data_IF_468837463727
#
_entry.id   IF_468837463727
#
_cell.length_a   1.000
_cell.length_b   1.000
_cell.length_c   1.000
_cell.angle_alpha   90.00
_cell.angle_beta   90.00
_cell.angle_gamma   90.00
#
_symmetry.space_group_name_H-M   'P 1'
#
loop_
_entity.id
_entity.type
_entity.pdbx_description
1 polymer ?
#
# COMPACT_ATOMS: atom_id res chain seq x y z
N UNK A 1 -8.15 -13.32 -18.99
CA UNK A 1 -6.57 -13.41 -19.39
C UNK A 1 -5.67 -12.22 -19.07
N UNK A 2 -4.89 -12.11 -18.04
CA UNK A 2 -3.71 -11.12 -18.03
C UNK A 2 -2.98 -10.86 -19.48
N UNK A 3 -3.47 -10.10 -20.54
CA UNK A 3 -2.41 -9.63 -21.32
C UNK A 3 -1.14 -8.75 -21.41
N UNK A 4 0.15 -9.20 -21.93
CA UNK A 4 1.39 -8.42 -22.33
C UNK A 4 0.70 -7.09 -22.09
N UNK A 5 0.09 -6.54 -22.57
CA UNK A 5 -0.26 -5.21 -22.70
C UNK A 5 -0.30 -4.25 -21.33
N UNK A 6 -1.02 -5.08 -20.69
CA UNK A 6 -1.77 -4.82 -19.30
C UNK A 6 -0.61 -5.26 -18.20
N UNK A 7 0.48 -5.78 -18.42
CA UNK A 7 1.50 -6.12 -17.41
C UNK A 7 2.49 -4.89 -17.69
N UNK A 8 2.68 -4.13 -19.05
CA UNK A 8 3.98 -2.91 -19.42
C UNK A 8 2.99 -2.01 -19.00
N UNK A 9 1.60 -1.51 -18.82
CA UNK A 9 0.98 -0.61 -18.58
C UNK A 9 1.24 0.32 -16.94
N UNK A 10 1.39 -0.29 -16.46
CA UNK A 10 2.32 0.77 -14.98
C UNK A 10 3.16 1.27 -15.32
N UNK A 11 4.03 1.19 -16.11
CA UNK A 11 5.16 1.47 -16.71
C UNK A 11 5.31 2.80 -17.30
N UNK A 12 3.89 2.79 -18.54
CA UNK A 12 3.08 3.90 -19.24
C UNK A 12 2.72 4.91 -18.06
N UNK A 13 2.34 4.61 -17.33
CA UNK A 13 1.46 5.47 -16.17
C UNK A 13 3.05 5.89 -15.29
N UNK A 14 4.18 5.07 -14.95
CA UNK A 14 4.81 5.69 -14.51
C UNK A 14 5.92 6.83 -15.19
N UNK A 15 6.11 6.75 -16.08
CA UNK A 15 6.20 7.61 -17.37
C UNK A 15 5.73 8.84 -17.55
N UNK A 16 4.58 9.05 -17.90
CA UNK A 16 3.48 9.13 -18.60
C UNK A 16 1.84 9.31 -17.10
N UNK A 17 1.93 10.43 -15.99
CA UNK A 17 1.43 9.13 -14.96
C UNK A 17 -0.59 10.33 -15.42
N UNK A 18 -0.10 11.49 -15.58
CA UNK A 18 -1.78 12.19 -16.03
C UNK A 18 -2.47 11.18 -17.30
N UNK A 19 -1.66 11.11 -18.43
CA UNK A 19 -2.73 10.05 -19.34
C UNK A 19 -2.58 9.10 -18.93
N UNK A 20 -1.87 8.41 -18.32
CA UNK A 20 -2.09 6.88 -17.69
C UNK A 20 -3.15 6.57 -16.89
N UNK A 21 -2.79 7.45 -16.05
CA UNK A 21 -4.41 7.26 -15.06
C UNK A 21 -5.55 7.72 -15.83
N UNK A 22 -5.33 8.98 -16.18
CA UNK A 22 -7.15 9.13 -17.14
C UNK A 22 -7.39 8.18 -18.00
N UNK A 23 -6.94 7.37 -18.96
CA UNK A 23 -7.15 5.97 -19.12
C UNK A 23 -7.47 4.84 -18.53
N UNK A 24 -6.95 4.74 -17.64
CA UNK A 24 -7.28 3.59 -16.61
C UNK A 24 -8.73 4.27 -15.91
N UNK A 25 -9.11 5.13 -15.76
CA UNK A 25 -10.71 5.98 -15.65
C UNK A 25 -11.66 5.63 -16.70
N UNK A 26 -11.33 6.32 -17.91
CA UNK A 26 -12.21 6.76 -19.11
C UNK A 26 -11.92 5.80 -20.46
N UNK A 27 -10.82 4.91 -20.33
CA UNK A 27 -10.52 3.41 -21.26
C UNK A 27 -10.48 2.09 -20.52
N UNK A 28 -10.75 2.14 -19.46
CA UNK A 28 -10.71 0.89 -18.91
C UNK A 28 -9.10 0.16 -18.71
N UNK A 29 -8.19 0.96 -18.92
CA UNK A 29 -7.42 0.33 -19.47
C UNK A 29 -6.57 -0.52 -18.15
N UNK A 30 -6.97 -0.07 -16.99
CA UNK A 30 -6.36 -0.40 -15.96
C UNK A 30 -6.75 -2.05 -15.92
N UNK A 31 -5.77 -2.54 -14.67
CA UNK A 31 -6.20 -4.12 -14.31
C UNK A 31 -5.97 -4.30 -12.47
N UNK A 32 -6.86 -4.95 -11.83
CA UNK A 32 -7.10 -4.87 -10.74
C UNK A 32 -5.77 -5.94 -10.47
N UNK A 33 -5.87 -7.30 -11.36
CA UNK A 33 -5.08 -8.41 -10.63
C UNK A 33 -3.65 -8.04 -11.25
N UNK A 34 -3.24 -7.03 -12.31
CA UNK A 34 -1.83 -6.58 -12.02
C UNK A 34 -1.33 -5.69 -11.07
N UNK A 35 -2.57 -4.63 -10.36
CA UNK A 35 -2.42 -3.80 -9.75
C UNK A 35 -1.87 -4.57 -8.13
N UNK A 36 -3.06 -5.65 -7.64
CA UNK A 36 -2.55 -6.58 -6.93
C UNK A 36 -1.13 -7.59 -6.64
N UNK A 37 -1.04 -7.74 -7.87
CA UNK A 37 0.56 -8.57 -8.65
C UNK A 37 1.66 -6.84 -8.09
N UNK A 38 1.53 -6.05 -8.41
CA UNK A 38 2.57 -4.85 -8.06
C UNK A 38 2.55 -4.63 -6.89
N UNK A 39 1.15 -4.98 -5.84
CA UNK A 39 1.09 -5.07 -4.17
C UNK A 39 2.00 -6.27 -3.44
N UNK A 40 1.90 -7.08 -4.22
CA UNK A 40 2.39 -8.23 -3.71
C UNK A 40 4.03 -8.29 -4.20
N UNK A 41 4.60 -7.96 -5.22
CA UNK A 41 5.75 -7.47 -6.00
C UNK A 41 6.64 -6.67 -4.50
N UNK A 42 5.84 -5.44 -4.56
CA UNK A 42 6.25 -4.33 -3.52
C UNK A 42 6.77 -5.16 -2.37
N UNK A 43 5.66 -5.69 -1.44
CA UNK A 43 5.61 -6.45 -0.20
C UNK A 43 6.69 -7.02 0.07
N UNK A 44 7.26 -8.24 -1.55
CA UNK A 44 8.40 -9.08 -1.05
C UNK A 44 10.12 -7.83 -1.41
N UNK A 45 9.53 -7.81 -2.15
CA UNK A 45 10.70 -6.52 -2.34
C UNK A 45 10.86 -6.12 -1.31
N UNK A 46 9.83 -4.92 -0.27
CA UNK A 46 10.55 -4.55 1.19
C UNK A 46 10.87 -5.80 1.87
N UNK A 47 10.04 -6.53 2.60
CA UNK A 47 10.69 -8.33 2.78
C UNK A 47 12.24 -8.35 2.81
N UNK A 48 12.52 -8.79 1.71
CA UNK A 48 13.99 -8.98 0.90
C UNK A 48 14.77 -8.06 1.32
N UNK A 49 14.09 -6.77 1.57
CA UNK A 49 15.46 -5.16 1.95
C UNK A 49 15.53 -5.38 3.05
N UNK A 50 14.18 -5.33 4.18
CA UNK A 50 14.24 -5.77 5.83
C UNK A 50 15.21 -6.66 5.93
N UNK A 51 15.39 -7.88 5.47
CA UNK A 51 15.61 -9.56 5.68
C UNK A 51 17.20 -9.42 5.52
N UNK A 52 17.59 -9.21 3.96
CA UNK A 52 19.10 -9.22 3.57
C UNK A 52 19.70 -8.17 3.31
N UNK A 53 19.19 -6.75 3.57
CA UNK A 53 20.08 -5.32 3.44
C UNK A 53 21.20 -5.53 4.25
N UNK A 54 22.49 -5.30 3.62
CA UNK A 54 23.36 -5.27 4.68
C UNK A 54 23.46 -4.44 5.54
N UNK A 55 24.31 -5.08 6.44
CA UNK A 55 24.18 -4.52 7.98
C UNK A 55 24.96 -3.12 8.17
N UNK A 56 25.29 -2.57 7.44
CA UNK A 56 25.81 -0.83 7.41
C UNK A 56 24.61 -0.36 7.55
N UNK A 57 23.43 -0.26 6.46
CA UNK A 57 22.44 0.09 6.35
C UNK A 57 20.86 -0.60 6.54
N UNK A 58 21.01 -1.70 7.74
CA UNK A 58 19.98 -2.30 7.92
C UNK A 58 20.15 -2.80 9.52
N UNK A 59 19.88 -1.79 10.15
CA UNK A 59 19.87 -1.49 11.36
C UNK A 59 18.59 -2.56 12.01
N UNK A 60 17.58 -3.84 11.40
CA UNK A 60 16.77 -4.23 11.63
C UNK A 60 17.28 -5.99 12.28
N UNK A 61 17.00 -6.27 13.41
CA UNK A 61 17.21 -7.96 13.37
C UNK A 61 16.40 -8.47 12.46
N UNK A 62 16.86 -9.25 11.32
CA UNK A 62 16.75 -10.09 10.17
C UNK A 62 15.66 -11.34 10.63
N UNK A 63 16.02 -11.74 12.75
CA UNK A 63 15.59 -12.93 13.10
C UNK A 63 13.80 -12.63 13.50
N UNK A 64 13.82 -11.33 13.40
CA UNK A 64 11.97 -11.04 13.60
C UNK A 64 11.53 -10.64 12.71
N UNK A 65 11.71 -10.11 11.50
CA UNK A 65 11.17 -10.30 10.26
C UNK A 65 10.54 -11.33 9.74
N UNK A 66 9.03 -10.95 9.71
CA UNK A 66 8.49 -12.62 9.29
C UNK A 66 7.77 -11.97 7.80
N UNK A 67 8.33 -12.11 6.41
CA UNK A 67 8.00 -11.88 5.34
C UNK A 67 6.33 -12.05 4.91
N UNK A 68 5.59 -13.15 5.56
CA UNK A 68 4.09 -12.71 5.71
C UNK A 68 3.12 -11.77 5.82
N UNK A 69 3.66 -11.66 7.38
CA UNK A 69 3.61 -10.66 8.02
C UNK A 69 3.38 -9.29 7.42
N UNK A 70 4.95 -8.97 7.06
CA UNK A 70 5.07 -7.55 5.81
C UNK A 70 4.20 -7.26 4.65
N UNK A 71 4.03 -8.48 3.82
CA UNK A 71 2.98 -8.88 2.57
C UNK A 71 2.01 -8.49 3.10
N UNK A 72 1.59 -9.44 4.05
CA UNK A 72 -0.05 -9.01 4.57
C UNK A 72 -0.26 -7.42 4.73
N UNK A 73 0.47 -7.27 5.86
CA UNK A 73 0.40 -5.64 6.38
C UNK A 73 0.38 -4.71 5.83
N UNK A 74 1.28 -4.55 4.15
CA UNK A 74 1.20 -3.62 3.01
C UNK A 74 -0.33 -4.08 2.37
N UNK A 75 -0.54 -4.95 1.99
CA UNK A 75 -1.98 -5.72 1.34
C UNK A 75 -3.35 -5.10 2.38
N UNK A 76 -3.09 -4.91 3.37
CA UNK A 76 -3.93 -4.14 4.79
C UNK A 76 -3.83 -2.61 3.92
N UNK A 77 -2.53 -2.28 4.94
CA UNK A 77 -2.33 -0.73 4.16
C UNK A 77 -3.37 -0.49 3.46
N UNK A 78 -2.96 -1.09 1.69
CA UNK A 78 -3.68 -0.26 0.70
C UNK A 78 -4.93 -0.46 0.97
N UNK A 79 -5.38 -1.43 1.27
CA UNK A 79 -6.91 -1.40 1.31
C UNK A 79 -7.79 -1.22 2.03
N UNK A 80 -7.24 -0.53 3.46
CA UNK A 80 -7.50 0.50 4.16
C UNK A 80 -7.22 2.00 3.51
N UNK A 81 -6.45 2.33 3.32
CA UNK A 81 -6.23 3.54 2.46
C UNK A 81 -7.15 3.71 1.08
N UNK A 82 -7.38 2.54 0.72
CA UNK A 82 -8.41 2.59 -0.65
C UNK A 82 -9.89 2.86 0.05
N UNK A 83 -10.10 2.27 0.86
CA UNK A 83 -11.40 2.08 1.43
C UNK A 83 -11.29 3.63 2.12
N UNK A 84 -10.69 4.36 2.76
CA UNK A 84 -10.68 5.48 3.32
C UNK A 84 -10.70 6.45 2.55
N UNK A 85 -10.05 6.54 1.11
CA UNK A 85 -10.02 7.46 0.37
C UNK A 85 -11.54 7.24 -0.42
N UNK A 86 -12.31 6.33 -0.37
CA UNK A 86 -13.40 6.08 -1.22
C UNK A 86 -14.74 6.21 -0.20
N UNK A 87 -13.93 6.53 1.31
CA UNK A 87 -15.40 6.40 1.76
C UNK A 87 -15.66 8.35 1.41
N UNK A 88 -14.52 8.79 1.62
CA UNK A 88 -14.43 10.66 1.92
C UNK A 88 -14.67 11.14 0.28
N UNK A 89 -13.92 10.48 -0.69
CA UNK A 89 -14.41 11.04 -2.01
C UNK A 89 -16.18 10.73 -2.58
N UNK A 90 -16.51 9.79 -1.96
CA UNK A 90 -17.85 9.41 -1.87
C UNK A 90 -18.82 10.40 -1.30
N UNK A 91 -18.37 11.30 -0.40
CA UNK A 91 -18.56 12.72 0.21
C UNK A 91 -18.36 13.95 -0.80
N UNK A 92 -17.10 14.08 -1.11
CA UNK A 92 -16.46 15.11 -1.70
C UNK A 92 -16.92 14.71 -3.46
N UNK A 93 -17.74 13.94 -3.74
CA UNK A 93 -18.47 13.94 -5.03
C UNK A 93 -17.21 13.67 -6.45
N UNK A 94 -16.64 12.74 -5.83
CA UNK A 94 -15.69 12.27 -6.45
C UNK A 94 -15.70 11.03 -7.89
N UNK A 95 -15.52 10.90 -8.83
CA UNK A 95 -15.76 10.67 -9.62
C UNK A 95 -14.90 8.60 -9.91
N UNK A 96 -13.96 8.90 -8.91
CA UNK A 96 -13.45 7.42 -9.27
C UNK A 96 -14.07 6.37 -8.50
N UNK A 97 -14.05 4.88 -9.07
CA UNK A 97 -14.17 3.92 -8.39
C UNK A 97 -13.58 3.19 -7.35
N UNK A 98 -13.65 2.66 -6.46
CA UNK A 98 -13.46 1.53 -5.71
C UNK A 98 -11.76 0.77 -6.35
N UNK A 99 -12.53 0.27 -7.37
CA UNK A 99 -11.60 -0.67 -7.89
C UNK A 99 -10.29 0.07 -8.97
N UNK A 100 -10.90 1.55 -9.61
CA UNK A 100 -9.88 2.93 -9.50
C UNK A 100 -8.60 3.52 -8.81
N UNK A 101 -9.19 3.50 -7.35
CA UNK A 101 -8.47 3.55 -6.25
C UNK A 101 -7.06 2.39 -6.02
N UNK A 102 -7.56 1.24 -5.98
CA UNK A 102 -7.00 0.53 -5.99
C UNK A 102 -6.01 0.11 -6.79
N UNK A 103 -6.18 0.67 -8.42
CA UNK A 103 -5.27 0.67 -9.58
C UNK A 103 -3.56 1.06 -9.36
N UNK A 104 -4.46 2.67 -9.11
CA UNK A 104 -3.50 3.94 -8.54
C UNK A 104 -2.69 3.46 -7.47
N UNK A 105 -3.52 2.90 -6.53
CA UNK A 105 -2.30 2.40 -5.24
C UNK A 105 -0.76 1.70 -5.48
N UNK A 106 -1.95 0.92 -6.49
CA UNK A 106 -0.85 -0.80 -7.39
C UNK A 106 0.15 -0.13 -8.26
N UNK A 107 -0.33 0.34 -9.10
CA UNK A 107 0.72 1.12 -10.18
C UNK A 107 1.83 2.04 -9.85
N UNK A 108 1.16 2.98 -8.71
CA UNK A 108 1.98 4.21 -8.02
C UNK A 108 3.40 3.56 -7.30
N UNK A 109 3.32 1.98 -6.99
CA UNK A 109 4.11 0.83 -6.15
C UNK A 109 4.99 0.92 -7.22
N UNK A 110 5.41 0.96 -8.31
CA UNK A 110 6.17 0.49 -9.59
C UNK A 110 7.41 1.19 -8.81
N UNK A 111 7.83 1.96 -8.83
CA UNK A 111 9.03 2.67 -8.66
C UNK A 111 9.93 2.10 -7.52
N UNK A 112 8.99 1.88 -6.37
CA UNK A 112 9.58 0.98 -5.02
C UNK A 112 9.79 -0.29 -5.54
N UNK A 113 9.03 -0.94 -6.64
CA UNK A 113 8.78 -2.47 -6.52
C UNK A 113 10.89 -2.56 -7.43
N UNK A 114 10.82 -1.83 -8.57
CA UNK A 114 11.93 -1.41 -9.36
C UNK A 114 13.17 -1.28 -8.44
N UNK A 115 13.23 -0.24 -7.39
CA UNK A 115 14.14 0.11 -6.57
C UNK A 115 14.36 -0.70 -5.28
N UNK A 116 13.94 -1.25 -4.60
CA UNK A 116 13.95 -1.58 -3.62
C UNK A 116 14.68 -3.27 -3.61
N UNK A 117 14.57 -4.08 -4.68
CA UNK A 117 15.64 -5.27 -5.24
C UNK A 117 17.19 -5.11 -5.70
N UNK A 118 17.14 -4.00 -6.83
CA UNK A 118 18.65 -3.64 -6.75
C UNK A 118 19.38 -3.30 -5.26
N UNK A 119 18.31 -1.96 -4.88
CA UNK A 119 19.01 -1.49 -3.34
C UNK A 119 19.41 -2.55 -2.75
N UNK A 120 18.77 -3.85 -2.23
CA UNK A 120 19.16 -4.78 -1.42
C UNK A 120 20.82 -5.15 -2.20
N UNK A 121 20.91 -5.53 -3.45
CA UNK A 121 22.09 -6.00 -3.61
C UNK A 121 23.02 -4.95 -3.57
N UNK A 122 22.82 -3.64 -3.96
CA UNK A 122 23.58 -2.19 -3.65
C UNK A 122 23.94 -2.36 -1.80
N UNK A 123 23.47 -2.78 -1.49
CA UNK A 123 23.54 -2.52 -0.05
C UNK A 123 24.70 -3.32 0.83
N UNK A 124 25.10 -4.65 -0.02
CA UNK A 124 26.31 -5.19 0.51
C UNK A 124 27.44 -4.52 0.04
N UNK A 125 27.64 -3.65 -0.81
CA UNK A 125 28.86 -2.77 -1.18
C UNK A 125 28.95 -1.61 -0.50
N UNK A 126 28.17 -1.39 0.11
CA UNK A 126 28.11 0.20 0.59
C UNK A 126 28.74 0.21 1.90
N UNK A 127 29.44 1.08 1.88
CA UNK A 127 30.54 1.35 3.30
C UNK A 127 29.65 2.45 3.72
N UNK A 128 29.95 2.57 5.32
CA UNK A 128 29.53 3.62 6.09
C UNK A 128 29.27 4.77 5.89
N UNK A 129 30.67 5.25 5.31
CA UNK A 129 30.53 6.35 4.48
C UNK A 129 30.21 7.01 3.64
N UNK A 130 29.30 5.71 3.11
CA UNK A 130 28.51 6.10 1.73
C UNK A 130 26.57 5.88 1.94
N UNK A 131 26.48 5.47 3.66
CA UNK A 131 25.12 4.96 3.93
C UNK A 131 24.35 6.14 2.85
N UNK A 132 24.61 7.35 2.94
CA UNK A 132 23.38 8.33 2.77
C UNK A 132 22.88 8.07 1.27
N UNK A 133 24.08 7.55 0.47
CA UNK A 133 23.47 7.42 -0.76
C UNK A 133 22.52 6.48 -0.98
N UNK A 134 22.57 5.33 -0.40
CA UNK A 134 21.84 4.33 -0.28
C UNK A 134 20.14 4.31 0.05
N UNK A 135 20.26 5.63 1.47
CA UNK A 135 18.80 5.89 1.31
C UNK A 135 18.17 7.04 1.01
N UNK A 136 19.22 7.90 -0.11
CA UNK A 136 18.91 9.11 -0.89
C UNK A 136 18.23 8.04 -2.06
N UNK A 137 18.62 7.01 -2.71
CA UNK A 137 18.00 6.27 -3.72
C UNK A 137 16.35 5.41 -2.81
N UNK A 138 16.30 5.16 -1.78
CA UNK A 138 15.44 4.31 -1.04
C UNK A 138 14.62 5.92 -0.97
N UNK A 139 14.96 7.06 -0.55
CA UNK A 139 13.87 8.29 -0.46
C UNK A 139 13.41 8.64 -1.98
N UNK A 140 14.00 8.69 -2.84
CA UNK A 140 13.68 9.28 -3.97
C UNK A 140 12.41 8.42 -4.55
N UNK A 141 12.50 6.80 -4.40
CA UNK A 141 11.52 5.65 -4.89
C UNK A 141 10.31 6.01 -4.53
N UNK A 142 10.25 6.02 -3.10
CA UNK A 142 9.08 6.49 -2.44
C UNK A 142 8.17 7.74 -2.37
N UNK A 143 9.16 8.54 -2.90
CA UNK A 143 8.60 10.39 -2.72
C UNK A 143 7.62 10.22 -4.18
N UNK A 144 8.55 9.48 -5.15
CA UNK A 144 8.26 9.47 -6.47
C UNK A 144 7.14 8.38 -6.76
N UNK A 145 6.74 7.41 -5.52
CA UNK A 145 5.40 6.57 -5.93
C UNK A 145 4.25 7.57 -5.17
N UNK A 146 4.79 8.28 -3.79
CA UNK A 146 3.84 9.29 -3.56
C UNK A 146 3.33 10.61 -4.32
N UNK A 147 4.15 10.65 -5.10
CA UNK A 147 3.68 11.85 -5.96
C UNK A 147 3.06 10.77 -7.26
N UNK A 148 3.11 10.08 -7.91
CA UNK A 148 2.32 9.28 -8.86
C UNK A 148 0.87 8.87 -8.02
N UNK A 149 1.13 8.58 -6.43
CA UNK A 149 -0.57 8.00 -6.44
C UNK A 149 -1.34 9.58 -6.15
N UNK A 150 -0.47 10.76 -5.60
CA UNK A 150 -1.40 12.09 -5.57
C UNK A 150 -1.69 12.12 -6.75
N UNK A 151 -1.07 12.15 -7.62
CA UNK A 151 -1.18 12.25 -9.37
C UNK A 151 -2.94 11.59 -10.33
N UNK A 152 -2.42 10.20 -9.79
CA UNK A 152 -3.28 9.21 -9.83
C UNK A 152 -4.78 9.54 -9.53
N UNK A 153 -4.82 9.50 -8.24
CA UNK A 153 -6.07 9.91 -7.41
C UNK A 153 -6.67 11.63 -7.73
N UNK A 154 -5.66 12.78 -7.80
CA UNK A 154 -6.21 13.43 -8.64
C UNK A 154 -6.90 13.58 -9.87
N UNK A 155 -6.32 12.29 -10.75
CA UNK A 155 -6.77 12.25 -12.25
C UNK A 155 -8.19 11.60 -12.46
N UNK A 156 -7.93 10.40 -11.41
CA UNK A 156 -9.49 9.41 -11.60
C UNK A 156 -10.53 9.87 -11.02
N UNK A 157 -10.32 11.07 -10.05
CA UNK A 157 -11.81 11.71 -9.32
C UNK A 157 -11.92 13.18 -10.18
N UNK A 158 -11.03 13.11 -11.11
CA UNK A 158 -11.22 14.72 -11.63
C UNK A 158 -11.18 15.95 -10.85
N UNK A 159 -10.26 16.10 -10.13
CA UNK A 159 -9.79 16.95 -9.06
C UNK A 159 -9.11 18.01 -9.35
N UNK A 160 -9.08 19.22 -9.45
CA UNK A 160 -8.33 19.86 -8.88
C UNK A 160 -6.84 19.43 -7.84
N UNK A 161 -5.49 19.90 -8.20
CA UNK A 161 -4.80 19.88 -7.41
C UNK A 161 -4.84 20.08 -5.66
N UNK A 162 -5.77 21.41 -5.29
CA UNK A 162 -5.70 21.65 -4.57
C UNK A 162 -7.34 20.74 -3.40
N UNK A 163 -8.04 20.67 -4.30
CA UNK A 163 -9.21 19.47 -3.50
C UNK A 163 -8.71 18.41 -3.43
N UNK A 164 -7.63 17.55 -3.89
CA UNK A 164 -7.25 16.72 -3.80
C UNK A 164 -6.17 16.80 -2.73
N UNK A 165 -5.62 17.59 -2.24
CA UNK A 165 -4.97 17.92 -1.03
C UNK A 165 -5.61 17.85 -0.07
N UNK A 166 -6.60 18.40 0.10
CA UNK A 166 -7.87 18.22 0.93
C UNK A 166 -8.43 17.04 1.21
N UNK A 167 -8.76 16.48 0.18
CA UNK A 167 -9.31 15.32 0.04
C UNK A 167 -8.19 13.86 0.79
N UNK A 168 -7.32 14.27 0.33
CA UNK A 168 -6.05 13.15 1.05
C UNK A 168 -5.82 13.27 2.53
N UNK A 169 -5.77 14.44 3.20
CA UNK A 169 -6.07 14.77 4.24
C UNK A 169 -7.15 14.56 5.33
N UNK A 170 -8.28 14.53 4.53
CA UNK A 170 -9.54 13.74 5.14
C UNK A 170 -9.32 12.46 5.03
N UNK A 171 -8.82 11.91 4.09
CA UNK A 171 -8.58 10.09 3.59
C UNK A 171 -7.67 9.79 4.94
N UNK A 172 -6.88 10.21 5.52
CA UNK A 172 -6.37 10.24 6.50
C UNK A 172 -7.06 10.34 8.16
N UNK A 173 -8.00 11.43 8.18
CA UNK A 173 -8.43 11.44 9.39
C UNK A 173 -9.37 9.98 9.27
N UNK A 174 -10.54 9.75 8.39
CA UNK A 174 -11.26 9.15 8.05
C UNK A 174 -10.06 7.66 8.24
N UNK A 175 -9.33 7.33 7.84
CA UNK A 175 -8.29 6.05 8.00
C UNK A 175 -7.99 5.54 9.55
N UNK A 176 -7.68 7.40 10.73
CA UNK A 176 -7.44 7.00 11.77
C UNK A 176 -8.99 6.43 12.16
N UNK A 177 -10.08 6.82 11.85
CA UNK A 177 -11.70 6.24 12.20
C UNK A 177 -12.24 5.17 12.04
N UNK A 178 -11.93 4.66 10.51
CA UNK A 178 -11.86 3.35 10.67
C UNK A 178 -10.87 2.41 11.26
N UNK A 179 -9.78 2.75 11.74
CA UNK A 179 -8.84 2.10 12.32
C UNK A 179 -9.36 1.34 13.97
N UNK A 180 -9.94 2.82 14.37
CA UNK A 180 -10.33 2.47 15.28
C UNK A 180 -12.12 1.88 15.85
N UNK A 181 -12.66 2.15 14.75
CA UNK A 181 -13.56 1.45 14.74
C UNK A 181 -13.48 -0.73 14.59
N UNK A 182 -12.69 -0.49 13.58
CA UNK A 182 -11.91 -2.26 14.00
C UNK A 182 -11.54 -2.58 14.15
N UNK A 183 -10.91 -1.84 15.75
CA UNK A 183 -10.29 -2.09 16.80
C UNK A 183 -11.06 -2.50 17.78
N UNK A 184 -12.52 -1.66 17.89
CA UNK A 184 -13.38 -1.16 18.58
C UNK A 184 -14.18 -2.59 18.87
N UNK A 185 -14.26 -2.94 17.45
CA UNK A 185 -15.02 -4.06 16.93
C UNK A 185 -14.58 -5.26 17.64
N UNK A 186 -13.07 -5.39 17.06
CA UNK A 186 -12.77 -6.65 17.47
C UNK A 186 -12.35 -7.07 18.99
N UNK A 187 -12.45 -5.54 19.72
CA UNK A 187 -12.21 -6.13 21.32
C UNK A 187 -13.22 -6.26 22.14
N UNK A 188 -15.18 -5.42 21.24
CA UNK A 188 -16.01 -6.31 22.07
C UNK A 188 -16.56 -7.61 21.05
N UNK A 189 -15.62 -8.67 20.17
CA UNK A 189 -15.95 -9.97 19.16
C UNK A 189 -15.04 -10.74 20.39
N UNK A 190 -13.96 -10.14 20.98
CA UNK A 190 -13.20 -11.27 21.49
C UNK A 190 -13.89 -11.34 23.39
N UNK A 191 -14.35 -9.96 23.48
CA UNK A 191 -15.40 -9.82 25.08
C UNK A 191 -16.57 -11.17 24.76
N UNK A 192 -17.44 -10.92 23.33
CA UNK A 192 -18.33 -12.22 23.80
C UNK A 192 -17.94 -13.40 23.60
N UNK A 193 -16.58 -13.69 22.61
CA UNK A 193 -15.76 -14.83 22.73
C UNK A 193 -15.54 -14.84 23.96
N UNK A 194 -14.73 -14.45 25.21
CA UNK A 194 -14.56 -14.73 26.24
C UNK A 194 -15.92 -15.62 27.01
N UNK A 195 -16.81 -14.46 27.29
CA UNK A 195 -18.21 -15.02 27.78
C UNK A 195 -18.82 -16.07 27.44
N UNK A 196 -18.74 -16.46 25.76
CA UNK A 196 -19.22 -18.01 25.33
C UNK A 196 -18.37 -18.79 26.20
N UNK A 197 -16.90 -18.41 25.96
CA UNK A 197 -15.86 -19.21 26.81
C UNK A 197 -15.85 -20.10 27.66
N UNK A 198 -16.30 -19.45 28.59
CA UNK A 198 -16.31 -18.84 30.31
C UNK A 198 -17.78 -19.63 30.54
N UNK A 199 -18.45 -19.33 29.71
CA UNK A 199 -20.53 -20.41 30.06
C UNK A 199 -19.67 -21.76 29.86
N UNK A 200 -19.32 -22.09 28.56
CA UNK A 200 -19.22 -23.27 28.33
C UNK A 200 -18.04 -24.05 28.92
N UNK A 201 -16.86 -23.23 29.10
CA UNK A 201 -15.74 -23.81 30.87
C UNK A 201 -17.18 -24.31 32.06
N UNK A 202 -17.83 -23.94 32.43
CA UNK A 202 -18.61 -23.59 33.82
C UNK A 202 -19.67 -24.62 33.27
N UNK A 203 -20.10 -24.85 32.18
CA UNK A 203 -20.68 -26.59 32.06
C UNK A 203 -20.55 -27.40 31.87
N UNK A 204 -19.22 -27.53 31.78
CA UNK A 204 -18.19 -28.80 31.35
C UNK A 204 -18.07 -29.65 32.92
N UNK A 205 -17.10 -28.15 33.72
CA UNK A 205 -16.86 -28.79 34.94
C UNK A 205 -17.53 -29.37 36.08
N UNK A 206 -19.02 -28.29 35.97
CA UNK A 206 -20.34 -28.69 36.54
C UNK A 206 -20.90 -29.98 36.29
N UNK A 207 -20.73 -30.40 35.43
CA UNK A 207 -21.48 -31.97 34.70
C UNK A 207 -20.23 -33.01 35.42
#
# INVERSE_FOLDING_TARGET
MINREKLMYPFYCMFHPFDGFYEIRHRDKGSVPVALLLVFLFGLSYSLNRRYAGFVVNYINPRTVDSRREVLGIFFAVLLLACSNWSITSLMEGEGRFKDIIIVLGYSMLPMVLTFVPATVISWFVAQNEEGLYYLLINVSVIFTVILAIIGIMTIHNYSFGKTVITLILSFIALLIIIFIILLLLYLLQQVYTFLYSLYTEIILKL
#
